data_IF_789970092883
#
_entry.id   IF_789970092883
#
_cell.length_a   1.000
_cell.length_b   1.000
_cell.length_c   1.000
_cell.angle_alpha   90.00
_cell.angle_beta   90.00
_cell.angle_gamma   90.00
#
_symmetry.space_group_name_H-M   'P 1'
#
loop_
_entity.id
_entity.type
_entity.pdbx_description
1 polymer ?
#
# COMPACT_ATOMS: atom_id res chain seq x y z
N UNK A 1 -26.73 -0.89 15.77
CA UNK A 1 -25.48 -1.82 15.08
C UNK A 1 -23.92 -0.25 15.45
N UNK A 2 -23.78 -0.56 16.22
CA UNK A 2 -22.28 -0.19 16.68
C UNK A 2 -21.40 0.64 15.43
N UNK A 3 -21.08 1.63 15.14
CA UNK A 3 -19.77 2.01 13.97
C UNK A 3 -18.51 1.69 14.46
N UNK A 4 -17.75 0.58 14.26
CA UNK A 4 -16.55 0.85 14.61
C UNK A 4 -15.49 1.26 14.22
N UNK A 5 -14.88 2.65 15.25
CA UNK A 5 -14.24 3.85 15.40
C UNK A 5 -13.17 3.29 15.08
N UNK A 6 -12.15 3.88 14.05
CA UNK A 6 -11.08 3.50 13.57
C UNK A 6 -10.12 4.69 14.59
N UNK A 7 -9.04 4.31 15.55
CA UNK A 7 -8.10 5.49 15.81
C UNK A 7 -6.63 4.79 15.83
N UNK A 8 -6.00 6.35 15.52
CA UNK A 8 -4.31 5.98 15.37
C UNK A 8 -3.76 6.18 16.13
N UNK A 9 -3.18 5.51 16.47
CA UNK A 9 -1.49 5.92 18.02
C UNK A 9 -0.46 6.19 17.27
N UNK A 10 0.22 7.26 17.96
CA UNK A 10 1.83 7.67 17.65
C UNK A 10 2.43 6.88 18.64
N UNK A 11 3.13 5.81 17.48
CA UNK A 11 4.37 4.89 18.32
C UNK A 11 5.24 5.95 19.07
N UNK A 12 5.38 7.43 18.62
CA UNK A 12 6.82 7.98 19.01
C UNK A 12 6.21 8.93 20.66
N UNK A 13 4.98 8.85 20.69
CA UNK A 13 4.43 9.69 21.77
C UNK A 13 3.10 9.47 22.59
N UNK A 14 2.45 8.21 21.78
CA UNK A 14 1.17 7.91 22.59
C UNK A 14 -0.39 8.59 22.62
N UNK A 15 0.29 9.65 21.74
CA UNK A 15 -1.18 10.65 21.41
C UNK A 15 -2.06 9.49 20.83
N UNK A 16 -3.45 10.13 20.49
CA UNK A 16 -4.28 9.06 19.96
C UNK A 16 -5.19 10.22 19.18
N UNK A 17 -5.07 9.56 17.66
CA UNK A 17 -5.97 10.70 16.78
C UNK A 17 -7.21 9.83 15.95
N UNK A 18 -8.10 10.54 15.41
CA UNK A 18 -9.23 9.79 14.70
C UNK A 18 -9.39 10.10 13.15
N UNK A 19 -8.23 10.09 12.69
CA UNK A 19 -7.96 9.70 11.17
C UNK A 19 -6.56 9.55 11.14
N UNK A 20 -6.06 8.95 9.77
CA UNK A 20 -4.54 9.44 9.95
C UNK A 20 -4.17 10.15 9.55
N UNK A 21 -2.97 11.08 9.63
CA UNK A 21 -1.53 12.04 9.13
C UNK A 21 -0.45 11.70 8.93
N UNK A 22 0.01 12.19 7.72
CA UNK A 22 1.34 11.78 7.69
C UNK A 22 2.48 12.07 8.86
N UNK A 23 2.24 12.99 9.94
CA UNK A 23 2.64 13.87 10.63
C UNK A 23 1.95 13.67 11.84
N UNK A 24 2.48 13.21 13.27
CA UNK A 24 1.45 13.49 14.52
C UNK A 24 1.67 15.07 14.98
N UNK A 25 0.41 15.39 15.24
CA UNK A 25 0.28 17.34 15.54
C UNK A 25 1.01 17.33 17.28
N UNK A 26 0.77 16.41 17.84
CA UNK A 26 1.40 16.32 19.31
C UNK A 26 3.17 16.22 19.35
N UNK A 27 4.07 15.68 18.92
CA UNK A 27 5.36 15.49 18.87
C UNK A 27 5.84 15.91 17.55
N UNK A 28 4.97 16.11 16.39
CA UNK A 28 6.07 16.44 14.86
C UNK A 28 6.72 15.64 14.15
N UNK A 29 6.62 14.24 14.93
CA UNK A 29 6.98 12.80 14.29
C UNK A 29 6.70 12.98 12.74
N UNK A 30 7.04 12.20 11.83
CA UNK A 30 6.52 11.59 10.60
C UNK A 30 6.53 10.01 10.40
N UNK A 31 5.25 9.64 10.23
CA UNK A 31 5.24 8.42 9.74
C UNK A 31 5.08 7.68 11.13
N UNK A 32 4.52 8.03 11.94
CA UNK A 32 4.42 7.60 13.20
C UNK A 32 3.35 7.07 13.66
N UNK A 33 2.14 7.21 12.99
CA UNK A 33 0.90 7.29 13.47
C UNK A 33 0.49 6.10 12.75
N UNK A 34 0.31 4.95 13.93
CA UNK A 34 0.01 3.33 13.45
C UNK A 34 -1.93 3.46 13.53
N UNK A 35 -2.78 2.94 12.70
CA UNK A 35 -3.77 1.91 13.41
C UNK A 35 -4.25 1.37 14.22
N UNK A 36 -4.65 1.32 14.83
CA UNK A 36 -5.12 0.70 16.29
C UNK A 36 -6.20 0.34 16.18
N UNK A 37 -6.59 -0.91 15.26
CA UNK A 37 -7.70 -2.14 15.26
C UNK A 37 -9.25 -1.85 16.12
N UNK A 38 -9.95 -2.00 16.29
CA UNK A 38 -10.82 -3.07 17.76
C UNK A 38 -10.64 -4.29 16.80
N UNK A 39 -9.91 -4.43 16.42
CA UNK A 39 -9.55 -6.32 16.29
C UNK A 39 -9.51 -6.88 17.66
N UNK A 40 -10.09 -7.30 18.28
CA UNK A 40 -10.92 -7.76 19.72
C UNK A 40 -11.77 -7.67 20.12
N UNK A 41 -13.15 -7.86 19.34
CA UNK A 41 -14.59 -7.88 20.19
C UNK A 41 -14.63 -9.16 20.06
N UNK A 42 -15.28 -9.90 21.05
CA UNK A 42 -15.88 -11.22 21.21
C UNK A 42 -16.89 -11.31 19.73
N UNK A 43 -16.36 -11.81 18.52
CA UNK A 43 -16.83 -12.06 17.68
C UNK A 43 -16.12 -11.93 15.92
N UNK A 44 -14.43 -12.43 16.66
CA UNK A 44 -14.13 -12.96 15.34
C UNK A 44 -14.34 -14.17 15.07
N UNK A 45 -15.21 -14.17 13.82
CA UNK A 45 -15.46 -15.90 13.57
C UNK A 45 -14.32 -16.71 12.90
N UNK A 46 -14.24 -17.68 13.08
CA UNK A 46 -13.37 -18.95 12.96
C UNK A 46 -12.23 -18.39 12.11
N UNK A 47 -10.97 -18.51 11.82
CA UNK A 47 -9.83 -17.70 11.40
C UNK A 47 -10.04 -18.30 9.54
N UNK A 48 -10.44 -19.69 9.80
CA UNK A 48 -11.02 -20.43 8.99
C UNK A 48 -11.52 -19.86 6.95
N UNK A 49 -12.72 -18.66 7.50
CA UNK A 49 -13.15 -18.40 6.77
C UNK A 49 -12.28 -17.29 5.62
N UNK A 50 -11.14 -17.32 6.13
CA UNK A 50 -9.32 -16.88 4.76
C UNK A 50 -9.35 -17.88 3.76
N UNK A 51 -10.27 -18.22 3.14
CA UNK A 51 -10.10 -18.80 1.92
C UNK A 51 -9.69 -17.30 1.22
N UNK A 52 -8.19 -17.05 1.80
CA UNK A 52 -7.48 -16.36 0.80
C UNK A 52 -7.34 -17.11 -0.45
N UNK A 53 -7.57 -16.57 -1.79
CA UNK A 53 -7.28 -17.15 -2.99
C UNK A 53 -5.71 -17.36 -3.07
N UNK A 54 -5.19 -18.31 -2.88
CA UNK A 54 -3.69 -18.48 -3.00
C UNK A 54 -3.26 -17.61 -4.33
N UNK A 55 -2.56 -16.41 -4.08
CA UNK A 55 -2.20 -15.84 -4.75
C UNK A 55 -1.57 -16.90 -6.17
N UNK A 56 -1.62 -16.08 -7.25
CA UNK A 56 -0.16 -16.79 -8.47
C UNK A 56 1.09 -16.40 -7.50
N UNK A 57 1.88 -17.57 -7.77
CA UNK A 57 2.99 -17.86 -7.38
C UNK A 57 3.80 -16.53 -8.60
N UNK A 58 4.50 -16.23 -8.05
CA UNK A 58 5.49 -15.47 -9.00
C UNK A 58 7.29 -15.78 -9.03
N UNK A 59 7.53 -16.12 -9.99
CA UNK A 59 8.76 -16.54 -9.85
C UNK A 59 9.84 -14.99 -9.60
N UNK A 60 10.13 -15.10 -8.46
CA UNK A 60 11.62 -13.60 -8.81
C UNK A 60 12.84 -13.80 -9.63
N UNK A 61 13.17 -12.87 -9.68
CA UNK A 61 14.37 -12.93 -10.52
C UNK A 61 15.72 -11.68 -10.25
N UNK A 62 16.83 -11.83 -10.17
CA UNK A 62 17.79 -11.61 -9.29
C UNK A 62 17.77 -9.90 -10.17
N UNK A 63 17.81 -9.25 -9.25
CA UNK A 63 18.64 -7.44 -9.73
C UNK A 63 19.58 -7.66 -10.31
N UNK A 64 20.52 -8.51 -9.96
CA UNK A 64 22.00 -8.46 -11.20
C UNK A 64 21.71 -9.26 -12.37
N UNK A 65 21.73 -8.84 -13.29
CA UNK A 65 21.88 -9.27 -14.77
C UNK A 65 21.47 -8.53 -15.78
N UNK A 66 21.20 -8.77 -17.11
CA UNK A 66 20.73 -8.34 -18.06
C UNK A 66 19.64 -8.22 -18.25
N UNK A 67 18.63 -7.28 -18.37
CA UNK A 67 17.10 -6.85 -18.07
C UNK A 67 16.83 -6.87 -19.33
N UNK A 68 15.77 -7.51 -20.33
CA UNK A 68 15.33 -7.28 -21.24
C UNK A 68 14.20 -6.17 -21.27
N UNK A 69 14.56 -5.26 -21.79
CA UNK A 69 13.52 -4.09 -22.10
C UNK A 69 11.67 -4.22 -22.16
N UNK A 70 10.99 -4.17 -21.47
CA UNK A 70 9.54 -4.52 -21.58
C UNK A 70 8.94 -3.57 -23.31
N UNK A 71 8.44 -4.29 -23.84
CA UNK A 71 7.84 -3.69 -25.36
C UNK A 71 7.30 -2.56 -25.14
N UNK A 72 7.57 -1.53 -25.66
CA UNK A 72 6.75 -0.13 -25.42
C UNK A 72 5.95 0.25 -26.77
N UNK A 73 4.77 0.56 -26.46
CA UNK A 73 3.64 1.22 -27.65
C UNK A 73 3.83 2.75 -27.91
N UNK A 74 4.52 2.92 -28.85
CA UNK A 74 3.99 4.35 -29.31
C UNK A 74 3.37 5.31 -29.30
N UNK A 75 2.64 6.17 -28.79
CA UNK A 75 1.55 7.01 -28.67
C UNK A 75 1.82 8.11 -29.88
N UNK A 76 2.88 8.44 -30.21
CA UNK A 76 2.87 9.40 -31.81
C UNK A 76 2.97 10.53 -31.48
N UNK A 77 2.73 11.10 -29.90
CA UNK A 77 2.96 11.79 -29.60
C UNK A 77 4.36 12.43 -28.75
N UNK A 78 5.13 13.27 -29.67
CA UNK A 78 6.39 13.28 -29.25
C UNK A 78 6.50 13.96 -27.61
N UNK A 79 5.94 14.43 -27.05
CA UNK A 79 6.26 15.09 -25.78
C UNK A 79 5.55 14.18 -24.62
N UNK A 80 4.97 12.72 -24.74
CA UNK A 80 3.74 12.34 -24.64
C UNK A 80 4.47 10.87 -24.51
N UNK A 81 5.46 10.67 -25.34
CA UNK A 81 6.21 9.53 -25.61
C UNK A 81 7.80 9.66 -24.79
N UNK A 82 8.01 11.13 -24.97
CA UNK A 82 8.80 11.35 -24.31
C UNK A 82 9.12 11.30 -23.24
N UNK A 83 7.70 11.90 -22.12
CA UNK A 83 7.42 12.08 -20.78
C UNK A 83 7.27 10.15 -20.12
N UNK A 84 7.28 9.09 -21.18
CA UNK A 84 6.92 8.12 -20.69
C UNK A 84 7.70 7.36 -20.72
N UNK A 85 8.86 8.15 -21.56
CA UNK A 85 9.96 6.80 -21.59
C UNK A 85 10.50 6.34 -22.64
N UNK A 86 9.51 6.37 -23.86
CA UNK A 86 9.39 5.74 -25.51
C UNK A 86 7.95 5.24 -25.57
N UNK A 87 7.08 5.15 -24.86
CA UNK A 87 5.57 4.76 -24.89
C UNK A 87 5.03 4.07 -23.84
N UNK A 88 4.31 3.28 -23.74
CA UNK A 88 3.37 2.53 -23.17
C UNK A 88 4.13 0.80 -22.64
N UNK A 89 3.50 0.86 -21.72
CA UNK A 89 3.98 -0.52 -21.42
C UNK A 89 2.79 -1.21 -21.16
N UNK A 90 2.60 -2.55 -21.54
CA UNK A 90 1.54 -3.29 -21.35
C UNK A 90 1.30 -3.58 -19.76
N UNK A 91 -0.28 -3.22 -19.26
CA UNK A 91 -0.17 -3.65 -17.63
C UNK A 91 0.47 -1.89 -16.74
N UNK A 92 1.13 -1.27 -17.13
CA UNK A 92 1.25 -0.35 -16.29
C UNK A 92 0.10 0.79 -15.85
#
# INVERSE_FOLDING_TARGET
MAKSRVQFICQNCGSVHQRWAGKCDACGEWNTLVEEGTAGGIGSGPANTRNARKGRAVVLTSLSGDIEDAPRIVSGIGELDRATGGGFVRGS
#
